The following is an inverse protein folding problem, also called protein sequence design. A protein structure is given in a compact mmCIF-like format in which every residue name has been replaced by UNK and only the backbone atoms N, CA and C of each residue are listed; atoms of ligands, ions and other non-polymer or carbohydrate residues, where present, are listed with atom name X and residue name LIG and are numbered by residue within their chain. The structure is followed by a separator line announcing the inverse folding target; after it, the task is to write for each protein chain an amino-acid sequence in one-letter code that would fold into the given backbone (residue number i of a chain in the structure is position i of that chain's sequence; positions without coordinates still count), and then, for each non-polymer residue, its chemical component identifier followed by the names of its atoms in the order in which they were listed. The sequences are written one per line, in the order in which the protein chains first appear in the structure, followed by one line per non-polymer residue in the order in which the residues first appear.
data_IF_158095601204
#
_entry.id   IF_158095601204
#
_cell.length_a   1.000
_cell.length_b   1.000
_cell.length_c   1.000
_cell.angle_alpha   90.00
_cell.angle_beta   90.00
_cell.angle_gamma   90.00
#
_symmetry.space_group_name_H-M   'P 1'
#
loop_
_entity.id
_entity.type
_entity.pdbx_description
1 polymer ?
#
# COMPACT_ATOMS: atom_id res chain seq x y z
N UNK A 1 9.59 23.58 10.41
CA UNK A 1 9.18 23.40 11.75
C UNK A 1 10.24 23.73 12.96
N UNK A 2 10.15 25.42 13.52
CA UNK A 2 10.63 26.26 14.17
C UNK A 2 10.41 26.02 15.57
N UNK A 3 10.25 25.65 16.23
CA UNK A 3 11.52 25.66 17.67
C UNK A 3 10.32 26.86 18.52
N UNK A 4 9.21 26.50 19.74
CA UNK A 4 9.35 26.64 20.60
C UNK A 4 9.71 26.46 21.99
N UNK A 5 10.83 26.67 22.33
CA UNK A 5 11.26 26.32 23.80
C UNK A 5 10.49 27.16 24.58
N UNK A 6 9.71 26.59 25.55
CA UNK A 6 9.05 27.27 26.35
C UNK A 6 9.68 27.02 27.72
N UNK A 7 10.44 28.26 28.48
CA UNK A 7 11.50 28.09 29.44
C UNK A 7 10.64 27.70 30.64
N UNK A 8 11.07 26.90 31.23
CA UNK A 8 10.04 26.11 33.00
C UNK A 8 11.01 27.18 33.90
N UNK A 9 10.35 28.43 34.21
CA UNK A 9 10.64 28.91 35.35
C UNK A 9 10.44 28.31 36.24
N UNK A 10 11.15 27.59 37.55
CA UNK A 10 11.37 27.18 38.99
C UNK A 10 10.78 28.44 39.96
N UNK A 11 10.13 28.16 40.75
CA UNK A 11 10.19 29.14 41.93
C UNK A 11 10.15 27.57 43.01
N UNK A 12 11.54 27.97 43.91
CA UNK A 12 11.48 27.60 45.02
C UNK A 12 11.26 29.03 45.43
N UNK A 13 10.34 29.28 47.02
CA UNK A 13 10.60 29.61 47.98
C UNK A 13 8.86 29.99 48.80
N UNK A 14 9.00 29.13 49.94
CA UNK A 14 9.18 28.97 51.31
C UNK A 14 7.67 28.95 52.44
N UNK A 15 7.55 27.99 53.01
CA UNK A 15 7.08 28.31 54.29
C UNK A 15 5.55 28.21 54.59
N UNK A 16 5.07 27.40 55.10
CA UNK A 16 4.09 27.66 56.41
C UNK A 16 2.98 26.45 56.46
N UNK A 17 3.42 25.51 57.53
CA UNK A 17 2.57 24.99 58.26
C UNK A 17 1.82 25.78 59.40
N UNK A 18 0.37 25.54 59.88
CA UNK A 18 -0.07 25.00 60.70
C UNK A 18 -1.62 24.19 60.53
N UNK A 19 -1.65 23.58 61.71
CA UNK A 19 -2.78 22.97 61.89
C UNK A 19 -3.99 22.34 61.14
N UNK A 20 -4.33 20.94 61.69
CA UNK A 20 -4.99 20.19 61.78
C UNK A 20 -6.36 20.66 61.91
N UNK A 21 -6.91 20.07 60.50
CA UNK A 21 -8.74 20.65 60.65
C UNK A 21 -8.97 19.04 59.99
N UNK A 22 -9.72 18.23 60.95
CA UNK A 22 -10.25 16.73 60.55
C UNK A 22 -11.54 17.34 59.52
N UNK A 23 -11.20 17.30 57.95
CA UNK A 23 -12.51 17.51 57.43
C UNK A 23 -12.59 15.70 57.10
N UNK A 24 -13.16 15.43 57.94
CA UNK A 24 -14.23 13.90 57.10
C UNK A 24 -15.25 13.98 56.11
N UNK A 25 -14.31 14.29 54.80
CA UNK A 25 -14.90 14.35 53.45
C UNK A 25 -15.39 12.85 53.29
N UNK A 26 -16.43 12.39 52.94
CA UNK A 26 -17.09 11.59 52.43
C UNK A 26 -16.66 11.01 50.78
N UNK A 27 -15.42 10.26 51.06
CA UNK A 27 -14.72 9.52 50.15
C UNK A 27 -15.45 8.13 49.63
N UNK A 28 -16.76 8.74 49.61
CA UNK A 28 -17.15 7.48 48.63
C UNK A 28 -16.70 7.65 46.85
N UNK A 29 -16.12 6.75 46.96
CA UNK A 29 -15.46 5.77 45.67
C UNK A 29 -14.05 6.33 45.53
N UNK A 30 -12.90 6.28 46.13
CA UNK A 30 -11.66 6.46 46.01
C UNK A 30 -11.11 5.08 46.04
N UNK A 31 -11.38 3.89 45.86
CA UNK A 31 -10.53 2.52 45.75
C UNK A 31 -10.08 3.09 44.47
N UNK A 32 -8.78 1.69 44.46
CA UNK A 32 -8.08 2.48 42.90
C UNK A 32 -8.40 1.70 42.04
N UNK A 33 -8.25 2.65 41.05
CA UNK A 33 -9.35 2.79 39.77
C UNK A 33 -9.08 0.59 39.30
N UNK A 34 -10.62 0.42 38.78
CA UNK A 34 -10.44 -1.17 38.37
C UNK A 34 -9.63 -0.95 36.98
N UNK A 35 -9.54 -2.18 36.83
CA UNK A 35 -8.37 -2.37 35.49
C UNK A 35 -9.52 -1.73 34.23
N UNK A 36 -10.66 -1.98 34.25
CA UNK A 36 -11.76 -1.57 33.16
C UNK A 36 -11.55 0.03 33.37
N UNK A 37 -11.79 0.81 34.23
CA UNK A 37 -11.57 2.34 34.60
C UNK A 37 -10.45 2.72 33.99
N UNK A 38 -9.59 2.00 34.42
CA UNK A 38 -7.93 2.20 33.68
C UNK A 38 -8.19 2.28 32.11
N UNK A 39 -8.45 1.16 31.25
CA UNK A 39 -8.80 1.22 30.00
C UNK A 39 -9.58 2.25 29.30
N UNK A 40 -11.13 2.60 29.96
CA UNK A 40 -11.71 3.00 29.67
C UNK A 40 -10.76 4.89 29.32
N UNK A 41 -10.36 5.16 30.95
CA UNK A 41 -9.40 6.63 30.71
C UNK A 41 -8.62 6.55 30.07
N UNK A 42 -7.43 5.55 29.73
CA UNK A 42 -6.69 4.93 28.47
C UNK A 42 -7.40 5.63 27.40
N UNK A 43 -8.09 5.39 26.69
CA UNK A 43 -9.10 5.31 25.55
C UNK A 43 -9.13 6.87 25.50
N UNK A 44 -10.30 7.58 26.40
CA UNK A 44 -10.24 8.86 26.78
C UNK A 44 -9.61 9.65 26.50
N UNK A 45 -8.20 9.64 27.03
CA UNK A 45 -6.98 10.34 27.22
C UNK A 45 -6.90 10.43 25.34
N UNK A 46 -6.15 8.91 25.28
CA UNK A 46 -6.24 8.82 23.62
C UNK A 46 -6.73 9.88 22.57
N UNK A 47 -8.03 9.85 22.82
CA UNK A 47 -8.84 10.27 21.77
C UNK A 47 -9.17 11.87 22.12
N UNK A 48 -8.47 12.65 22.96
CA UNK A 48 -8.15 13.71 23.20
C UNK A 48 -6.72 13.97 22.80
N UNK A 49 -5.58 13.23 22.10
CA UNK A 49 -4.45 13.71 22.12
C UNK A 49 -3.37 13.61 22.87
N UNK A 50 -3.74 13.27 24.35
CA UNK A 50 -3.15 13.07 25.50
C UNK A 50 -2.30 11.11 25.20
N UNK A 51 -1.72 10.95 24.20
CA UNK A 51 -1.23 10.17 23.65
C UNK A 51 -0.32 9.43 25.08
N UNK A 52 0.59 9.69 25.86
CA UNK A 52 1.79 9.30 26.99
C UNK A 52 0.85 9.13 28.16
N UNK A 53 -0.14 9.85 28.57
CA UNK A 53 -0.48 9.47 29.62
C UNK A 53 -1.98 8.41 29.11
N UNK A 54 -2.52 8.13 28.02
CA UNK A 54 -3.36 7.05 27.35
C UNK A 54 -2.72 5.76 27.23
N UNK A 55 -1.61 5.72 26.63
CA UNK A 55 -0.63 4.57 26.98
C UNK A 55 -0.24 4.61 28.38
N UNK A 56 0.19 5.06 29.59
CA UNK A 56 0.14 4.47 30.67
C UNK A 56 -1.07 4.20 31.25
N UNK A 57 -1.86 4.73 31.27
CA UNK A 57 -3.48 4.13 31.11
C UNK A 57 -3.65 2.52 30.94
N UNK A 58 -3.29 2.65 29.94
CA UNK A 58 -3.62 1.26 29.17
C UNK A 58 -2.39 -0.23 29.45
N UNK A 59 -1.32 0.79 29.53
CA UNK A 59 -0.19 -0.25 30.06
C UNK A 59 -0.72 -0.88 31.99
N UNK A 60 -1.31 0.32 32.26
CA UNK A 60 -1.65 -0.27 33.82
C UNK A 60 -3.03 -1.01 33.92
N UNK A 61 -4.06 -0.79 32.96
CA UNK A 61 -5.36 -1.74 32.65
C UNK A 61 -4.56 -3.55 32.17
N UNK A 62 -3.69 -3.30 31.48
CA UNK A 62 -3.02 -4.69 30.79
C UNK A 62 -2.62 -5.42 31.92
N UNK A 63 -1.48 -4.72 32.66
CA UNK A 63 -0.78 -5.32 33.83
C UNK A 63 -1.35 -6.12 34.57
N UNK A 64 -2.99 -5.29 35.16
CA UNK A 64 -3.62 -6.11 36.12
C UNK A 64 -5.00 -7.22 35.72
N UNK A 65 -4.99 -6.60 34.43
CA UNK A 65 -5.97 -7.67 33.44
C UNK A 65 -5.73 -7.84 32.03
N UNK A 66 -4.63 -8.95 31.89
CA UNK A 66 -4.45 -8.98 30.57
C UNK A 66 -5.36 -10.12 30.17
N UNK A 67 -5.83 -10.99 30.13
CA UNK A 67 -7.03 -11.36 29.48
C UNK A 67 -8.25 -11.05 30.15
N UNK A 68 -8.60 -9.75 30.32
CA UNK A 68 -9.83 -9.01 30.35
C UNK A 68 -10.48 -8.86 28.98
N UNK A 69 -11.60 -9.31 28.48
CA UNK A 69 -12.62 -8.45 27.50
C UNK A 69 -11.92 -7.69 26.44
N UNK A 70 -11.73 -6.79 27.75
CA UNK A 70 -10.78 -5.78 26.95
C UNK A 70 -9.51 -5.88 25.88
N UNK A 71 -8.92 -7.05 26.71
CA UNK A 71 -7.09 -7.16 26.78
C UNK A 71 -6.72 -6.74 25.18
N UNK A 72 -7.74 -7.23 24.24
CA UNK A 72 -6.94 -7.41 22.68
C UNK A 72 -7.67 -5.63 21.79
N UNK A 73 -8.37 -5.20 22.67
CA UNK A 73 -8.93 -4.06 22.07
C UNK A 73 -7.82 -3.01 23.11
N UNK A 74 -7.54 -3.08 24.01
CA UNK A 74 -6.39 -2.34 24.91
C UNK A 74 -5.01 -2.70 24.45
N UNK A 75 -4.48 -3.63 23.82
CA UNK A 75 -3.10 -3.98 23.31
C UNK A 75 -3.24 -3.43 21.58
N UNK A 76 -4.48 -3.39 20.97
CA UNK A 76 -4.57 -2.67 19.73
C UNK A 76 -4.48 -0.97 19.83
N UNK A 77 -5.23 -0.41 21.00
CA UNK A 77 -5.06 0.80 20.92
C UNK A 77 -3.85 1.31 21.55
N UNK A 78 -3.45 0.71 22.32
CA UNK A 78 -1.35 0.81 22.75
C UNK A 78 -0.81 0.68 21.91
N UNK A 79 -0.95 -0.46 20.69
CA UNK A 79 0.16 -0.28 19.44
C UNK A 79 -0.11 0.73 19.19
N UNK A 80 -1.19 1.58 18.43
CA UNK A 80 -1.49 2.91 17.77
C UNK A 80 -0.74 4.02 18.77
N UNK A 81 -0.78 3.99 19.95
CA UNK A 81 -0.03 5.02 21.23
C UNK A 81 1.80 4.53 21.15
N UNK A 82 1.85 3.45 20.78
CA UNK A 82 3.29 3.40 20.28
C UNK A 82 3.61 3.53 18.77
N UNK A 83 2.86 3.80 18.01
CA UNK A 83 3.14 3.94 16.58
C UNK A 83 3.02 5.31 16.35
N UNK A 84 1.94 6.26 16.95
CA UNK A 84 2.35 7.43 17.27
C UNK A 84 3.43 8.33 17.63
N UNK A 85 4.10 7.73 18.80
CA UNK A 85 5.62 7.73 19.37
C UNK A 85 6.63 7.47 18.46
N UNK A 86 6.21 6.86 17.45
CA UNK A 86 7.89 6.45 16.40
C UNK A 86 8.30 4.57 17.83
N UNK A 87 7.53 4.45 18.63
CA UNK A 87 8.06 3.17 19.14
C UNK A 87 7.60 1.77 18.17
N UNK A 88 7.97 1.42 17.07
CA UNK A 88 7.40 1.12 16.12
C UNK A 88 7.61 -0.95 16.50
N UNK A 89 8.74 -0.96 17.42
CA UNK A 89 8.88 -2.43 17.94
C UNK A 89 7.31 -3.22 18.93
N UNK A 90 7.52 -1.97 19.66
CA UNK A 90 6.38 -1.91 20.72
C UNK A 90 4.83 -1.92 20.31
N UNK A 91 4.70 -1.39 19.43
CA UNK A 91 3.75 -1.13 18.60
C UNK A 91 3.43 -2.78 17.71
N UNK A 92 3.86 -2.97 16.78
CA UNK A 92 4.36 -4.23 16.71
C UNK A 92 3.91 -5.54 17.57
N UNK A 93 4.43 -5.75 18.26
CA UNK A 93 4.31 -6.33 19.55
C UNK A 93 2.77 -6.61 20.16
N UNK A 94 2.47 -5.18 20.36
CA UNK A 94 1.29 -4.74 20.83
C UNK A 94 -0.03 -5.72 19.67
N UNK A 95 -0.18 -4.93 18.22
CA UNK A 95 -1.00 -5.60 17.52
C UNK A 95 -1.21 -7.02 17.05
N UNK A 96 0.41 -7.67 17.29
CA UNK A 96 0.11 -9.64 17.47
C UNK A 96 -0.08 -9.56 18.65
N UNK A 97 0.02 -8.94 19.75
CA UNK A 97 -0.76 -9.68 21.09
C UNK A 97 -2.41 -9.29 21.48
N UNK A 98 -2.77 -7.85 20.35
CA UNK A 98 -3.96 -8.20 20.03
C UNK A 98 -4.72 -9.38 19.18
N UNK A 99 -3.89 -9.53 18.13
CA UNK A 99 -4.44 -10.60 17.28
C UNK A 99 -4.20 -11.86 17.59
N UNK A 100 -3.40 -12.05 18.64
CA UNK A 100 -3.41 -13.18 19.39
C UNK A 100 -4.75 -13.68 20.09
N UNK A 101 -5.42 -12.81 21.31
CA UNK A 101 -5.98 -12.15 21.87
C UNK A 101 -7.33 -12.86 21.18
N UNK A 102 -7.96 -11.94 20.10
CA UNK A 102 -8.66 -12.03 19.27
C UNK A 102 -8.31 -12.13 17.68
N UNK A 103 -8.14 -13.37 17.30
CA UNK A 103 -8.30 -13.75 15.98
C UNK A 103 -8.89 -13.23 14.61
N UNK A 104 -9.89 -12.79 15.05
CA UNK A 104 -11.01 -12.09 14.67
C UNK A 104 -11.07 -11.50 14.29
N UNK A 105 -10.53 -10.30 15.19
CA UNK A 105 -10.35 -8.74 14.89
C UNK A 105 -9.82 -8.14 13.48
N UNK A 106 -10.36 -7.37 12.75
CA UNK A 106 -9.69 -6.47 11.55
C UNK A 106 -9.02 -5.21 11.85
N UNK A 107 -9.15 -4.80 13.17
CA UNK A 107 -8.05 -3.80 13.17
C UNK A 107 -6.53 -3.67 13.65
N UNK A 108 -6.25 -4.62 14.72
CA UNK A 108 -5.15 -5.65 15.00
C UNK A 108 -4.41 -6.05 13.76
N UNK A 109 -4.96 -6.57 12.95
CA UNK A 109 -3.98 -7.50 11.49
C UNK A 109 -4.18 -6.22 10.49
N UNK A 110 -5.27 -5.05 10.33
CA UNK A 110 -5.08 -4.33 9.60
C UNK A 110 -3.76 -3.27 10.22
N UNK A 111 -3.64 -2.80 10.98
CA UNK A 111 -2.93 -1.52 11.96
C UNK A 111 -1.38 -2.33 11.61
N UNK A 112 -1.14 -3.87 11.95
CA UNK A 112 0.32 -4.34 11.86
C UNK A 112 0.35 -4.24 10.49
N UNK A 113 -0.40 -4.46 9.63
CA UNK A 113 0.23 -4.56 7.87
C UNK A 113 0.25 -3.42 7.77
N UNK A 114 -0.62 -2.21 8.02
CA UNK A 114 -0.37 -0.92 7.53
C UNK A 114 1.39 -0.26 8.17
N UNK A 115 1.61 -0.75 9.53
CA UNK A 115 2.77 -0.63 10.20
C UNK A 115 3.96 -1.27 9.24
N UNK A 116 3.67 -2.36 9.03
CA UNK A 116 4.88 -3.22 7.84
C UNK A 116 4.87 -3.03 6.70
N UNK A 117 3.47 -2.11 5.90
CA UNK A 117 3.94 -1.87 4.85
C UNK A 117 5.13 -0.06 4.88
N UNK A 118 4.83 0.28 6.17
CA UNK A 118 5.24 1.77 6.12
C UNK A 118 6.72 1.24 6.46
N UNK A 119 7.43 0.03 7.21
CA UNK A 119 8.45 -0.33 7.13
C UNK A 119 9.35 -0.95 5.84
N UNK A 120 8.62 -0.54 4.91
CA UNK A 120 8.91 -1.24 3.90
C UNK A 120 8.87 -2.96 3.31
N UNK A 121 8.37 -3.61 4.11
CA UNK A 121 7.90 -5.14 3.95
C UNK A 121 6.71 -5.16 3.81
N UNK A 122 6.54 -4.85 2.18
CA UNK A 122 5.73 -4.61 1.09
C UNK A 122 5.04 -6.51 1.12
N UNK A 123 5.53 -7.55 1.45
CA UNK A 123 5.35 -8.93 1.22
C UNK A 123 4.05 -9.01 2.62
N UNK A 124 5.01 -9.35 3.45
CA UNK A 124 4.33 -8.84 4.79
C UNK A 124 2.87 -8.25 4.86
N UNK A 125 3.18 -7.23 4.87
CA UNK A 125 2.07 -6.40 4.71
C UNK A 125 1.20 -6.01 3.89
N UNK A 126 1.15 -6.53 2.77
CA UNK A 126 -0.17 -6.80 1.92
C UNK A 126 -0.72 -8.67 2.30
N UNK A 127 -0.02 -9.58 2.73
CA UNK A 127 -0.38 -10.55 3.58
C UNK A 127 -1.27 -10.28 4.23
N UNK A 128 -1.37 -9.54 4.98
CA UNK A 128 -1.65 -9.00 6.36
C UNK A 128 -2.76 -8.25 6.05
N UNK A 129 -2.63 -7.16 5.28
CA UNK A 129 -3.84 -6.49 4.52
C UNK A 129 -4.90 -6.80 4.14
N UNK A 130 -4.83 -8.40 3.55
CA UNK A 130 -5.67 -9.30 2.61
C UNK A 130 -6.21 -9.64 3.55
N UNK A 131 -5.56 -10.43 4.54
CA UNK A 131 -5.98 -11.40 5.55
C UNK A 131 -6.91 -10.02 6.51
N UNK A 132 -6.70 -9.01 6.68
CA UNK A 132 -7.74 -8.17 7.26
C UNK A 132 -8.72 -7.93 6.74
N UNK A 133 -8.84 -7.83 5.09
CA UNK A 133 -9.83 -7.62 4.30
C UNK A 133 -10.25 -8.81 3.57
N UNK A 134 -10.41 -9.81 4.70
CA UNK A 134 -10.67 -11.40 4.46
C UNK A 134 -11.38 -11.34 5.86
N UNK A 135 -11.36 -10.95 7.30
CA UNK A 135 -11.76 -11.48 8.37
C UNK A 135 -12.86 -10.18 8.41
N UNK A 136 -12.63 -8.91 7.65
CA UNK A 136 -14.53 -8.08 7.43
C UNK A 136 -14.08 -7.50 5.93
N UNK A 137 -15.24 -8.49 5.10
CA UNK A 137 -15.13 -8.05 3.51
C UNK A 137 -15.94 -6.97 3.43
N UNK A 138 -16.87 -6.54 4.48
CA UNK A 138 -17.56 -4.81 4.28
C UNK A 138 -16.55 -3.89 4.45
N UNK A 139 -15.53 -3.94 5.23
CA UNK A 139 -14.61 -2.82 5.07
C UNK A 139 -13.21 -3.03 4.29
N UNK A 140 -13.48 -1.83 3.05
CA UNK A 140 -12.76 -1.87 2.12
C UNK A 140 -11.32 -1.55 2.25
N UNK A 141 -11.00 -0.50 3.72
CA UNK A 141 -9.98 0.37 4.10
C UNK A 141 -8.53 -0.86 3.99
N UNK A 142 -8.62 -1.94 4.28
CA UNK A 142 -7.38 -3.14 3.57
C UNK A 142 -7.20 -2.77 2.10
N UNK A 143 -7.79 -2.93 1.51
CA UNK A 143 -7.98 -3.13 -0.34
C UNK A 143 -7.62 -1.69 -0.59
N UNK A 144 -8.02 -0.43 0.16
CA UNK A 144 -7.82 0.69 -0.24
C UNK A 144 -6.24 1.06 0.62
N UNK A 145 -5.98 0.60 1.86
CA UNK A 145 -4.21 0.73 1.89
C UNK A 145 -3.70 0.00 1.27
N UNK A 146 -3.68 -1.45 0.26
CA UNK A 146 -3.25 -1.67 -0.24
C UNK A 146 -2.81 -0.69 -1.71
N UNK A 147 -3.71 -0.69 -2.34
CA UNK A 147 -4.16 -0.26 -3.37
C UNK A 147 -3.06 1.38 -3.42
N UNK A 148 -3.21 2.35 -2.41
CA UNK A 148 -2.67 3.46 -2.03
C UNK A 148 -0.87 3.36 -2.12
N UNK A 149 -0.80 2.57 -1.87
CA UNK A 149 0.39 2.04 -1.21
C UNK A 149 1.30 1.22 -2.47
N UNK A 150 0.37 0.21 -3.54
CA UNK A 150 1.22 0.07 -4.26
C UNK A 150 1.30 0.92 -5.30
N UNK A 151 -0.18 2.06 -5.79
CA UNK A 151 0.40 3.29 -6.57
C UNK A 151 1.63 4.23 -6.38
N UNK A 152 1.53 4.28 -5.35
CA UNK A 152 2.96 4.98 -4.40
C UNK A 152 4.25 4.46 -5.16
N UNK A 153 4.36 2.97 -5.27
CA UNK A 153 5.36 2.49 -5.43
C UNK A 153 5.13 1.62 -6.99
N UNK A 154 4.45 2.53 -7.74
CA UNK A 154 4.79 2.13 -9.16
C UNK A 154 4.04 0.54 -9.37
N UNK A 155 2.94 0.19 -9.01
CA UNK A 155 3.32 -1.34 -8.92
C UNK A 155 0.98 -0.99 -9.46
N UNK A 156 0.97 -0.69 -10.59
CA UNK A 156 -0.52 0.43 -10.76
C UNK A 156 -1.32 -1.06 -11.22
N UNK A 157 -0.77 -2.33 -11.67
CA UNK A 157 -1.79 -3.83 -12.10
C UNK A 157 -2.34 -3.65 -11.19
N UNK A 158 -1.34 -3.46 -9.27
CA UNK A 158 -1.62 -4.82 -8.55
C UNK A 158 -2.64 -3.67 -7.68
N UNK A 159 -2.64 -2.34 -8.00
CA UNK A 159 -3.13 -1.28 -7.14
C UNK A 159 -4.71 -1.31 -7.93
N UNK A 160 -4.85 -1.15 -9.47
CA UNK A 160 -6.03 -1.01 -10.14
C UNK A 160 -6.71 -2.04 -9.81
N UNK A 161 -6.15 -3.63 -9.65
CA UNK A 161 -6.74 -4.91 -8.98
C UNK A 161 -7.74 -4.70 -7.54
N UNK A 162 -6.69 -3.67 -6.62
CA UNK A 162 -7.18 -3.29 -5.10
C UNK A 162 -8.71 -2.16 -4.76
N UNK A 163 -8.39 -1.52 -5.74
CA UNK A 163 -9.47 -0.50 -6.19
C UNK A 163 -10.45 -1.08 -6.94
N UNK A 164 -10.53 -2.10 -7.74
CA UNK A 164 -11.43 -2.52 -8.69
C UNK A 164 -12.27 -3.69 -7.40
N UNK A 165 -11.80 -4.31 -6.91
CA UNK A 165 -11.88 -5.27 -5.71
C UNK A 165 -12.82 -4.31 -4.77
N UNK A 166 -12.00 -2.98 -4.26
CA UNK A 166 -12.71 -2.50 -3.48
C UNK A 166 -14.21 -1.71 -3.63
N UNK A 167 -14.29 -1.34 -4.88
CA UNK A 167 -15.26 -0.98 -5.37
C UNK A 167 -16.50 -1.98 -5.90
N UNK A 168 -15.94 -3.42 -6.24
CA UNK A 168 -16.70 -4.47 -6.24
C UNK A 168 -17.68 -4.60 -4.85
N UNK A 169 -16.68 -4.48 -3.20
CA UNK A 169 -17.45 -4.57 -2.61
C UNK A 169 -17.80 -3.50 -2.01
N UNK A 170 -17.56 -2.39 -1.86
CA UNK A 170 -18.64 -0.80 -1.60
C UNK A 170 -18.62 -0.03 -3.16
N UNK A 171 -19.63 0.06 -3.99
CA UNK A 171 -20.04 0.44 -5.35
C UNK A 171 -19.91 2.20 -4.64
N UNK A 172 -20.38 2.45 -3.81
CA UNK A 172 -20.11 3.58 -4.09
C UNK A 172 -18.88 4.57 -3.08
N UNK A 173 -18.01 3.77 -2.85
CA UNK A 173 -16.61 4.46 -2.66
C UNK A 173 -15.99 4.97 -3.33
N UNK A 174 -16.19 6.45 -2.80
CA UNK A 174 -15.16 7.33 -3.38
C UNK A 174 -13.51 7.41 -3.84
N UNK A 175 -12.88 6.80 -2.69
CA UNK A 175 -11.64 6.54 -2.47
C UNK A 175 -11.34 5.58 -3.58
N UNK A 176 -11.64 4.39 -3.78
CA UNK A 176 -11.53 3.24 -4.64
C UNK A 176 -11.52 3.75 -6.33
N UNK A 177 -12.52 5.12 -6.44
CA UNK A 177 -12.64 5.61 -7.66
C UNK A 177 -11.89 6.28 -7.97
N UNK A 178 -11.61 7.54 -6.96
CA UNK A 178 -10.30 8.25 -7.03
C UNK A 178 -8.84 7.47 -7.07
N UNK A 179 -8.34 6.22 -6.58
CA UNK A 179 -7.32 5.87 -6.88
C UNK A 179 -7.33 5.18 -8.33
N UNK A 180 -8.57 4.78 -8.65
CA UNK A 180 -8.35 4.75 -10.48
C UNK A 180 -8.13 5.80 -11.07
N UNK A 181 -8.65 6.69 -11.12
CA UNK A 181 -8.09 7.92 -11.27
C UNK A 181 -6.71 8.46 -11.43
N UNK A 182 -6.10 8.17 -9.95
CA UNK A 182 -5.05 8.67 -9.99
C UNK A 182 -4.03 7.68 -11.03
N UNK A 183 -4.24 6.32 -10.98
CA UNK A 183 -3.63 5.43 -11.55
C UNK A 183 -3.47 6.13 -13.28
N UNK A 184 -4.86 6.09 -13.58
CA UNK A 184 -5.31 7.00 -15.03
C UNK A 184 -4.01 7.88 -15.44
N UNK A 185 -4.49 9.13 -14.40
CA UNK A 185 -3.39 10.05 -14.38
C UNK A 185 -2.32 9.51 -14.83
N UNK A 186 -1.28 8.99 -13.87
CA UNK A 186 -0.01 8.17 -13.97
C UNK A 186 -0.01 7.85 -15.29
N UNK A 187 -0.90 7.17 -15.97
CA UNK A 187 -0.63 6.39 -17.43
C UNK A 187 -0.68 7.38 -18.61
N UNK A 188 -0.97 8.80 -18.03
CA UNK A 188 -1.29 9.80 -19.20
C UNK A 188 -2.55 9.82 -20.10
N UNK A 189 -3.40 9.08 -19.56
CA UNK A 189 -5.07 8.50 -19.56
C UNK A 189 -5.88 9.67 -19.37
N UNK A 190 -5.90 11.09 -19.51
CA UNK A 190 -6.35 11.67 -18.85
C UNK A 190 -7.76 11.52 -18.71
N UNK A 191 -8.86 11.45 -20.22
CA UNK A 191 -9.89 11.18 -20.75
C UNK A 191 -10.56 10.34 -19.42
N UNK A 192 -9.80 9.13 -18.95
CA UNK A 192 -10.30 8.03 -18.04
C UNK A 192 -10.15 8.56 -16.95
N UNK A 193 -9.07 9.22 -16.64
CA UNK A 193 -8.65 9.57 -15.45
C UNK A 193 -9.99 10.52 -14.73
N UNK A 194 -10.46 11.70 -15.96
CA UNK A 194 -11.51 12.99 -15.63
C UNK A 194 -12.76 12.06 -15.45
N UNK A 195 -13.09 10.89 -15.99
CA UNK A 195 -14.12 10.21 -15.75
C UNK A 195 -14.01 9.69 -14.31
N UNK A 196 -13.03 8.95 -13.91
CA UNK A 196 -12.87 8.28 -12.48
C UNK A 196 -13.38 9.56 -11.35
N UNK A 197 -12.39 10.42 -11.96
CA UNK A 197 -12.58 11.56 -10.61
C UNK A 197 -14.14 12.23 -10.38
N UNK A 198 -14.72 12.28 -11.52
CA UNK A 198 -15.92 12.86 -11.78
C UNK A 198 -16.89 11.35 -11.13
N UNK A 199 -16.74 10.40 -11.19
CA UNK A 199 -17.82 9.25 -10.89
C UNK A 199 -17.17 9.68 -8.84
N UNK A 200 -16.26 9.61 -8.67
CA UNK A 200 -15.67 10.16 -6.99
C UNK A 200 -16.83 10.90 -6.33
N UNK A 201 -16.85 12.31 -7.62
CA UNK A 201 -17.76 13.46 -7.10
C UNK A 201 -18.97 12.92 -6.97
N UNK A 202 -19.49 12.31 -7.77
CA UNK A 202 -20.94 11.36 -7.72
C UNK A 202 -21.32 11.06 -6.56
N UNK A 203 -20.26 10.18 -6.23
CA UNK A 203 -20.57 9.51 -5.27
C UNK A 203 -20.66 9.89 -4.01
N UNK A 204 -19.44 11.21 -3.65
CA UNK A 204 -19.35 11.67 -1.85
C UNK A 204 -18.96 13.41 -3.12
N UNK A 205 -20.18 14.23 -3.44
CA UNK A 205 -20.48 15.49 -4.22
C UNK A 205 -18.96 16.55 -3.47
N UNK A 206 -18.43 16.51 -2.20
CA UNK A 206 -17.18 17.23 -1.97
C UNK A 206 -15.75 16.76 -1.22
N UNK A 207 -15.97 15.40 -2.29
CA UNK A 207 -14.64 14.33 -1.64
C UNK A 207 -13.32 15.35 -2.22
N UNK A 208 -12.84 15.86 -1.13
CA UNK A 208 -11.88 16.71 -0.93
C UNK A 208 -10.48 16.07 -2.35
N UNK A 209 -10.03 14.33 -2.28
CA UNK A 209 -8.99 13.87 -3.14
C UNK A 209 -9.28 13.93 -4.33
N UNK A 210 -10.67 14.02 -4.86
CA UNK A 210 -10.91 14.35 -6.07
C UNK A 210 -10.95 15.33 -6.94
N UNK A 211 -11.83 16.34 -6.02
CA UNK A 211 -11.25 17.84 -6.26
C UNK A 211 -10.02 18.02 -6.66
N UNK A 212 -9.25 18.05 -5.73
CA UNK A 212 -7.28 18.24 -5.82
C UNK A 212 -7.07 17.63 -7.28
N UNK A 213 -7.63 16.43 -7.39
CA UNK A 213 -6.79 15.68 -8.70
C UNK A 213 -7.80 16.33 -10.11
N UNK A 214 -8.60 16.48 -9.75
CA UNK A 214 -9.26 17.31 -11.13
C UNK A 214 -8.88 18.65 -11.46
N UNK A 215 -8.10 19.48 -10.35
CA UNK A 215 -7.38 20.72 -10.12
C UNK A 215 -5.83 20.20 -11.12
N UNK A 216 -5.28 19.03 -10.75
CA UNK A 216 -4.24 18.61 -11.40
C UNK A 216 -4.32 18.31 -12.93
N UNK A 217 -5.52 17.28 -12.92
CA UNK A 217 -5.50 16.96 -14.37
C UNK A 217 -5.62 18.24 -15.18
N UNK A 218 -6.46 19.25 -14.96
CA UNK A 218 -6.66 20.09 -15.80
C UNK A 218 -5.51 21.25 -15.81
N UNK A 219 -4.55 21.42 -14.94
CA UNK A 219 -3.96 22.48 -14.65
C UNK A 219 -2.46 21.52 -16.45
N UNK A 220 -2.41 20.12 -16.55
CA UNK A 220 -1.98 19.52 -17.77
C UNK A 220 -2.24 19.96 -19.01
N UNK A 221 -3.84 20.32 -19.07
CA UNK A 221 -4.41 19.97 -20.43
C UNK A 221 -4.33 22.21 -20.58
N UNK A 222 -4.01 22.48 -22.26
CA UNK A 222 -3.42 23.49 -22.13
C UNK A 222 -5.14 24.71 -22.67
N UNK A 223 -5.16 25.77 -22.16
CA UNK A 223 -6.12 26.21 -21.91
C UNK A 223 -6.99 26.08 -20.94
N UNK A 224 -6.51 25.03 -20.32
CA UNK A 224 -7.74 24.57 -19.18
C UNK A 224 -7.52 25.35 -17.51
N UNK A 225 -6.74 26.05 -17.87
CA UNK A 225 -5.76 26.55 -16.87
C UNK A 225 -7.56 27.54 -15.20
N UNK A 226 -7.98 27.69 -15.81
CA UNK A 226 -9.70 28.17 -15.63
C UNK A 226 -10.03 27.11 -14.32
N UNK A 227 -10.12 26.25 -15.02
CA UNK A 227 -11.10 24.79 -14.83
C UNK A 227 -10.13 24.17 -13.57
N UNK A 228 -8.85 24.11 -14.00
CA UNK A 228 -7.98 24.05 -13.11
C UNK A 228 -8.30 24.91 -11.41
N UNK A 229 -8.00 26.12 -11.72
CA UNK A 229 -8.11 27.30 -10.32
C UNK A 229 -9.85 26.58 -9.73
N UNK A 230 -10.29 26.86 -10.72
CA UNK A 230 -11.63 25.93 -10.03
C UNK A 230 -11.98 24.94 -8.83
N UNK A 231 -11.78 23.78 -9.46
CA UNK A 231 -11.15 22.74 -8.39
C UNK A 231 -10.37 22.93 -7.36
N UNK A 232 -9.56 23.84 -7.80
CA UNK A 232 -8.40 23.63 -6.45
C UNK A 232 -8.93 25.12 -5.29
N UNK A 233 -10.10 25.72 -5.94
CA UNK A 233 -10.96 26.89 -5.09
C UNK A 233 -11.96 25.75 -3.92
N UNK A 234 -12.41 24.71 -4.76
CA UNK A 234 -13.58 24.31 -4.54
C UNK A 234 -12.71 22.92 -3.58
N UNK A 235 -11.45 22.56 -3.60
CA UNK A 235 -10.92 21.95 -2.59
C UNK A 235 -10.62 23.07 -1.40
N UNK A 236 -9.83 23.81 -1.85
CA UNK A 236 -9.79 25.04 -0.57
C UNK A 236 -11.35 25.28 0.49
N UNK A 237 -11.98 25.02 -0.27
CA UNK A 237 -13.66 25.54 0.25
C UNK A 237 -13.92 24.17 1.44
N UNK A 238 -13.89 23.39 1.38
CA UNK A 238 -14.17 22.00 2.09
C UNK A 238 -12.81 21.36 2.53
N UNK A 239 -11.36 21.86 2.40
CA UNK A 239 -10.16 20.88 3.31
C UNK A 239 -9.62 22.37 3.40
N UNK A 240 -9.91 23.64 4.08
CA UNK A 240 -8.82 24.48 3.92
C UNK A 240 -7.71 24.26 4.09
N UNK A 241 -7.50 22.93 5.53
CA UNK A 241 -6.13 22.92 6.15
C UNK A 241 -5.92 21.29 6.21
N UNK A 242 -6.85 21.15 5.00
CA UNK A 242 -5.99 19.57 4.30
C UNK A 242 -4.70 19.83 3.95
N UNK A 243 -4.09 18.18 3.88
CA UNK A 243 -2.31 18.24 3.78
C UNK A 243 -1.90 18.81 2.43
N UNK A 244 -2.89 18.99 1.36
CA UNK A 244 -2.75 19.28 0.06
C UNK A 244 -3.04 21.10 -0.16
N UNK A 245 -3.50 21.66 0.89
CA UNK A 245 -4.11 23.27 0.75
C UNK A 245 -3.03 24.22 0.67
N UNK A 246 -1.79 24.08 1.26
CA UNK A 246 -0.47 25.30 0.68
C UNK A 246 -0.27 24.75 -0.64
N UNK A 247 -0.48 23.50 -1.32
CA UNK A 247 0.40 23.23 -2.95
C UNK A 247 -1.25 23.87 -3.70
N UNK A 248 -2.59 23.61 -2.91
CA UNK A 248 -3.71 23.80 -4.51
C UNK A 248 -3.77 25.11 -3.96
N UNK A 249 -3.53 26.52 -3.10
CA UNK A 249 -3.32 27.34 -3.25
C UNK A 249 -2.45 28.47 -4.03
N UNK A 250 -1.04 27.63 -3.87
CA UNK A 250 -0.15 28.25 -4.71
C UNK A 250 -0.22 27.66 -6.21
N UNK A 251 -0.73 27.04 -6.70
CA UNK A 251 -1.31 26.81 -7.97
C UNK A 251 -2.42 27.49 -8.41
N UNK A 252 -2.96 28.18 -7.58
CA UNK A 252 -4.48 29.64 -7.86
C UNK A 252 -3.63 31.05 -8.57
N UNK A 253 -2.75 31.10 -7.19
CA UNK A 253 -1.94 32.20 -7.51
C UNK A 253 -1.07 32.73 -8.28
N UNK A 254 -0.78 31.91 -9.74
CA UNK A 254 -1.03 32.27 -10.61
C UNK A 254 0.60 32.13 -11.11
N UNK A 255 1.79 31.57 -10.47
CA UNK A 255 2.82 31.09 -11.17
C UNK A 255 2.72 30.23 -12.21
N UNK A 256 2.96 30.63 -13.43
CA UNK A 256 2.36 29.69 -14.99
C UNK A 256 3.40 28.45 -14.86
N UNK A 257 2.97 27.57 -14.24
CA UNK A 257 3.36 25.93 -14.29
C UNK A 257 4.82 25.76 -15.46
N UNK A 258 5.74 25.83 -15.34
CA UNK A 258 6.85 25.39 -16.23
C UNK A 258 6.80 24.06 -15.35
N UNK A 259 7.29 23.34 -16.79
CA UNK A 259 7.34 21.80 -16.48
C UNK A 259 7.82 21.36 -15.33
N UNK A 260 7.72 21.37 -14.19
CA UNK A 260 8.35 20.90 -12.86
C UNK A 260 7.08 19.49 -12.68
N UNK A 261 7.90 18.77 -13.07
CA UNK A 261 7.95 17.58 -12.32
C UNK A 261 7.58 17.44 -10.63
N UNK A 262 6.61 16.68 -10.66
CA UNK A 262 5.71 16.34 -9.04
C UNK A 262 6.70 16.31 -8.18
N UNK A 263 6.92 17.47 -7.35
CA UNK A 263 7.48 17.84 -6.29
C UNK A 263 7.52 18.57 -4.80
N UNK A 264 6.26 17.81 -4.27
CA UNK A 264 6.35 18.13 -2.53
C UNK A 264 7.33 18.67 -1.94
N UNK A 265 7.25 19.93 -1.66
CA UNK A 265 8.10 20.78 -0.83
C UNK A 265 8.33 20.12 0.29
N UNK A 266 8.89 19.33 0.49
CA UNK A 266 9.27 18.92 2.01
C UNK A 266 10.45 20.32 2.61
N UNK A 267 10.19 20.56 4.09
CA UNK A 267 11.14 21.35 4.83
C UNK A 267 12.65 21.03 3.95
N UNK A 268 13.64 21.50 3.57
CA UNK A 268 15.08 21.86 3.27
C UNK A 268 15.69 20.56 4.08
N UNK A 269 15.27 19.61 3.52
CA UNK A 269 16.57 18.53 3.51
C UNK A 269 16.85 18.20 2.22
N UNK A 270 18.20 17.52 2.19
CA UNK A 270 18.36 17.32 0.74
C UNK A 270 18.10 16.43 0.07
N UNK A 271 17.24 17.17 -1.36
CA UNK A 271 16.55 15.91 -1.67
C UNK A 271 17.17 14.65 -2.03
N UNK A 272 16.26 13.55 -1.17
CA UNK A 272 17.12 12.35 -1.15
C UNK A 272 16.59 11.80 -2.49
N UNK A 273 18.02 11.85 -3.38
CA UNK A 273 18.34 10.91 -4.36
C UNK A 273 18.69 9.28 -4.61
N UNK A 274 18.62 8.78 -5.33
CA UNK A 274 18.99 7.59 -5.87
C UNK A 274 20.28 7.42 -5.29
N UNK A 275 21.07 8.36 -5.78
CA UNK A 275 22.50 8.26 -5.63
C UNK A 275 22.77 8.68 -3.88
N UNK A 276 22.29 9.41 -3.46
CA UNK A 276 22.10 9.60 -2.05
C UNK A 276 21.92 8.50 -0.76
N UNK A 277 20.95 7.78 -1.26
CA UNK A 277 20.65 6.50 -0.38
C UNK A 277 21.26 5.42 -0.76
N UNK A 278 22.00 5.23 -1.64
CA UNK A 278 23.24 4.01 -2.49
C UNK A 278 24.27 4.26 -1.65
N UNK A 279 24.63 6.06 -1.66
CA UNK A 279 26.06 6.27 -0.75
C UNK A 279 25.75 5.80 0.91
N UNK A 280 24.70 5.76 1.61
CA UNK A 280 24.10 5.90 2.54
C UNK A 280 24.37 4.44 2.76
N UNK A 281 23.67 3.45 1.93
CA UNK A 281 23.23 1.81 1.97
C UNK A 281 25.23 1.30 1.99
N UNK A 282 25.56 1.66 0.98
CA UNK A 282 27.86 1.89 0.86
C UNK A 282 27.83 1.72 2.63
N UNK A 283 27.69 2.66 3.13
CA UNK A 283 28.07 3.61 4.23
C UNK A 283 28.27 2.41 5.57
N UNK A 284 26.58 2.06 5.59
CA UNK A 284 25.84 0.97 6.29
C UNK A 284 26.35 -0.34 6.05
N UNK A 285 26.50 -0.73 5.45
CA UNK A 285 27.18 -1.97 4.65
C UNK A 285 28.55 -2.04 5.22
N UNK A 286 29.41 -1.08 5.18
CA UNK A 286 30.75 -0.97 5.44
C UNK A 286 30.60 -0.63 7.05
N UNK A 287 29.48 -0.32 7.62
CA UNK A 287 29.50 -0.23 9.29
C UNK A 287 29.16 -1.73 9.51
N UNK A 288 28.80 -2.68 9.00
CA UNK A 288 28.23 -4.00 9.43
C UNK A 288 27.02 -4.01 9.38
N UNK A 289 26.29 -2.67 9.50
CA UNK A 289 24.77 -2.88 9.40
C UNK A 289 23.87 -3.38 8.27
N UNK A 290 23.78 -4.58 8.22
CA UNK A 290 23.31 -5.10 6.82
C UNK A 290 21.85 -4.86 6.23
N UNK A 291 21.16 -4.69 7.47
CA UNK A 291 19.48 -4.50 7.36
C UNK A 291 19.23 -2.91 6.76
N UNK A 292 20.01 -2.14 7.66
CA UNK A 292 19.98 -0.32 7.33
C UNK A 292 20.47 -0.13 5.87
N UNK A 293 21.55 -1.44 5.38
CA UNK A 293 22.24 -0.90 4.07
C UNK A 293 20.84 -1.33 2.84
N UNK A 294 20.41 -2.66 3.66
CA UNK A 294 19.46 -3.45 2.81
C UNK A 294 18.16 -2.35 2.67
N UNK A 295 17.73 -1.91 3.78
CA UNK A 295 16.62 -0.65 3.58
C UNK A 295 16.67 0.16 2.95
N UNK A 296 17.87 0.73 2.59
CA UNK A 296 18.46 1.88 2.16
C UNK A 296 18.60 1.87 0.51
N UNK A 297 19.64 0.32 0.00
CA UNK A 297 19.22 -0.04 -0.97
C UNK A 297 17.85 -0.29 -2.06
N UNK A 298 16.59 -0.76 -1.37
CA UNK A 298 15.60 -0.96 -2.05
C UNK A 298 15.11 0.13 -2.69
N UNK A 299 15.48 1.19 -1.32
CA UNK A 299 14.81 2.59 -1.70
C UNK A 299 15.52 3.19 -2.63
N UNK A 300 17.00 3.60 -2.57
CA UNK A 300 17.40 3.96 -4.38
C UNK A 300 17.23 2.72 -4.76
N UNK A 301 16.99 1.88 -5.42
CA UNK A 301 16.47 1.29 -6.50
C UNK A 301 15.20 1.59 -6.69
N UNK A 302 14.42 1.72 -5.98
CA UNK A 302 12.91 2.79 -6.29
C UNK A 302 12.72 3.93 -6.54
N UNK A 303 13.83 4.95 -6.49
CA UNK A 303 13.75 6.15 -6.51
C UNK A 303 14.47 6.13 -8.24
N UNK A 304 15.62 5.03 -8.27
CA UNK A 304 16.80 5.06 -10.02
C UNK A 304 15.45 4.91 -10.67
N UNK A 305 14.47 3.87 -10.67
CA UNK A 305 13.49 3.56 -11.08
C UNK A 305 11.91 4.33 -11.57
N UNK A 306 12.01 5.50 -10.30
CA UNK A 306 11.04 6.75 -10.73
C UNK A 306 11.81 7.72 -11.78
N UNK A 307 13.22 7.67 -11.68
CA UNK A 307 14.04 9.00 -12.15
C UNK A 307 14.03 8.58 -13.46
N UNK A 308 13.51 7.65 -14.05
CA UNK A 308 13.81 7.02 -15.41
C UNK A 308 15.47 7.20 -15.99
N UNK A 309 16.18 6.33 -14.78
CA UNK A 309 17.69 6.39 -15.70
C UNK A 309 17.79 4.69 -15.43
N UNK A 310 17.63 4.01 -16.43
CA UNK A 310 18.15 2.80 -16.22
C UNK A 310 19.49 2.52 -16.34
N UNK A 311 20.92 3.14 -16.52
CA UNK A 311 22.19 3.29 -16.17
C UNK A 311 22.66 3.49 -14.60
N UNK A 312 21.60 4.26 -14.52
CA UNK A 312 21.94 4.20 -12.76
C UNK A 312 21.30 3.24 -11.85
N UNK A 313 20.42 2.44 -12.36
CA UNK A 313 19.29 1.44 -11.57
C UNK A 313 19.83 0.21 -12.14
N UNK A 314 20.74 0.29 -13.36
CA UNK A 314 21.71 -1.18 -13.44
C UNK A 314 22.47 -1.07 -12.72
N UNK A 315 23.25 0.42 -12.45
CA UNK A 315 24.57 0.02 -11.69
C UNK A 315 24.29 -0.29 -9.99
N UNK A 316 23.15 0.16 -9.55
CA UNK A 316 22.66 -0.11 -8.22
C UNK A 316 22.68 -1.56 -8.01
N UNK A 317 21.42 -1.67 -9.08
CA UNK A 317 21.04 -3.70 -9.05
C UNK A 317 22.52 -4.55 -8.91
N UNK A 318 23.52 -4.11 -9.82
CA UNK A 318 24.62 -4.88 -10.06
C UNK A 318 24.99 -5.45 -8.40
N UNK A 319 25.20 -3.82 -7.87
CA UNK A 319 26.03 -4.47 -6.68
C UNK A 319 24.97 -4.69 -5.09
N UNK A 320 23.46 -4.50 -5.50
CA UNK A 320 22.59 -5.06 -4.94
C UNK A 320 23.07 -6.67 -5.07
N UNK A 321 22.89 -6.95 -5.72
CA UNK A 321 22.97 -8.68 -5.99
C UNK A 321 23.90 -8.84 -5.73
N UNK A 322 25.38 -8.27 -5.69
CA UNK A 322 26.33 -9.08 -4.83
C UNK A 322 26.13 -8.97 -3.04
N UNK A 323 25.64 -7.83 -2.49
CA UNK A 323 24.81 -7.70 -1.22
C UNK A 323 24.39 -8.27 -1.02
N UNK A 324 22.91 -8.37 -1.82
CA UNK A 324 21.82 -9.16 -1.02
C UNK A 324 20.90 -9.92 -2.49
N UNK A 325 21.65 -10.61 -3.05
CA UNK A 325 21.62 -11.31 -4.18
C UNK A 325 20.51 -12.73 -3.50
N UNK A 326 20.72 -13.22 -2.27
CA UNK A 326 19.43 -14.23 -1.40
C UNK A 326 18.49 -13.50 -1.02
N UNK A 327 17.70 -12.08 -1.48
CA UNK A 327 16.94 -11.60 -0.90
C UNK A 327 16.12 -11.55 -2.23
N UNK A 328 14.29 -11.97 -2.38
CA UNK A 328 13.52 -11.98 -3.38
C UNK A 328 13.44 -10.61 -3.76
N UNK A 329 13.19 -9.54 -3.02
CA UNK A 329 12.86 -8.07 -3.34
C UNK A 329 13.98 -7.21 -4.48
N UNK A 330 15.00 -7.81 -4.13
CA UNK A 330 16.29 -7.59 -5.29
C UNK A 330 16.37 -8.11 -6.29
N UNK A 331 16.08 -9.45 -6.26
CA UNK A 331 16.29 -10.41 -7.86
C UNK A 331 14.95 -10.30 -8.05
N UNK A 332 13.68 -9.70 -7.91
CA UNK A 332 12.61 -9.13 -8.49
C UNK A 332 12.92 -7.76 -9.31
N UNK A 333 13.45 -7.02 -8.85
CA UNK A 333 13.44 -5.69 -8.88
C UNK A 333 14.51 -5.85 -10.69
N UNK A 334 15.51 -7.41 -9.94
CA UNK A 334 16.80 -7.23 -10.91
C UNK A 334 15.67 -7.68 -12.45
N UNK A 335 15.06 -8.84 -12.27
CA UNK A 335 13.92 -9.41 -12.96
C UNK A 335 13.37 -8.21 -14.07
N UNK A 336 12.60 -7.40 -12.95
CA UNK A 336 11.74 -6.26 -14.15
C UNK A 336 12.70 -5.46 -14.54
N UNK A 337 13.87 -5.06 -14.10
CA UNK A 337 14.78 -4.74 -15.00
C UNK A 337 15.46 -4.80 -16.59
N UNK A 338 15.58 -6.04 -16.39
CA UNK A 338 16.22 -7.19 -17.52
C UNK A 338 15.20 -7.13 -18.44
N UNK A 339 13.70 -7.32 -17.94
CA UNK A 339 12.47 -7.40 -18.79
C UNK A 339 12.22 -6.12 -19.62
N UNK A 340 12.77 -5.10 -18.86
CA UNK A 340 12.50 -3.81 -19.12
C UNK A 340 13.28 -2.90 -20.24
N UNK A 341 14.89 -3.69 -20.35
CA UNK A 341 15.61 -3.34 -21.52
C UNK A 341 15.41 -4.94 -22.39
N UNK A 342 14.33 -5.68 -22.54
CA UNK A 342 14.13 -6.72 -23.61
C UNK A 342 14.83 -7.95 -23.15
N UNK A 343 15.92 -8.19 -21.73
CA UNK A 343 16.31 -9.06 -22.02
C UNK A 343 15.70 -10.04 -20.99
N UNK A 344 14.83 -11.23 -21.35
CA UNK A 344 14.12 -11.57 -20.79
C UNK A 344 14.49 -13.39 -20.29
N UNK A 345 15.81 -13.15 -21.28
CA UNK A 345 16.69 -14.81 -20.29
C UNK A 345 16.92 -14.44 -19.46
N UNK A 346 17.43 -12.92 -19.12
CA UNK A 346 18.67 -12.64 -17.98
C UNK A 346 17.38 -12.34 -16.94
N UNK A 347 16.20 -11.56 -17.05
CA UNK A 347 15.50 -12.01 -16.26
C UNK A 347 14.86 -13.32 -15.89
N UNK A 348 14.55 -14.45 -16.58
CA UNK A 348 13.91 -15.12 -16.28
C UNK A 348 14.95 -16.12 -15.21
N UNK A 349 16.28 -15.38 -14.97
CA UNK A 349 17.35 -16.49 -14.63
C UNK A 349 17.17 -15.80 -13.45
N UNK A 350 17.12 -14.35 -12.98
CA UNK A 350 16.87 -13.82 -11.35
C UNK A 350 15.61 -14.50 -11.10
N UNK A 351 14.42 -13.92 -11.56
CA UNK A 351 12.85 -15.01 -11.05
C UNK A 351 12.76 -16.20 -10.88
N UNK A 352 13.60 -17.13 -11.54
CA UNK A 352 14.16 -18.84 -10.97
C UNK A 352 14.80 -18.69 -9.78
N UNK A 353 15.33 -18.00 -9.60
CA UNK A 353 16.06 -17.94 -7.80
C UNK A 353 15.34 -16.94 -7.78
N UNK A 354 14.55 -16.37 -7.42
CA UNK A 354 13.32 -15.41 -6.64
C UNK A 354 12.51 -16.98 -6.24
N UNK A 355 12.08 -18.11 -7.18
CA UNK A 355 10.98 -18.63 -6.93
C UNK A 355 12.01 -20.02 -6.33
N UNK A 356 13.25 -20.43 -6.26
CA UNK A 356 13.97 -21.21 -5.28
C UNK A 356 13.60 -20.79 -3.55
N UNK A 357 13.47 -19.20 -3.13
CA UNK A 357 13.62 -19.09 -1.79
C UNK A 357 12.50 -18.70 -1.90
N UNK A 358 11.26 -18.07 -2.73
CA UNK A 358 9.72 -17.97 -2.09
C UNK A 358 8.60 -19.06 -3.20
N UNK A 359 8.74 -20.25 -3.60
CA UNK A 359 8.23 -20.71 -4.43
C UNK A 359 6.79 -20.54 -4.59
N UNK A 360 5.72 -19.50 -3.70
CA UNK A 360 4.19 -19.29 -4.01
C UNK A 360 4.11 -17.80 -3.92
N UNK A 361 5.66 -16.94 -4.16
CA UNK A 361 4.93 -15.84 -3.82
C UNK A 361 4.32 -15.19 -5.53
N UNK A 362 3.46 -15.13 -5.62
CA UNK A 362 2.66 -14.35 -6.38
C UNK A 362 3.06 -13.65 -7.31
N UNK A 363 4.21 -12.51 -7.19
CA UNK A 363 5.11 -11.63 -7.58
C UNK A 363 5.93 -12.17 -8.84
N UNK A 364 6.49 -13.13 -7.83
CA UNK A 364 7.64 -13.40 -9.10
C UNK A 364 6.69 -14.99 -9.56
N UNK A 365 5.65 -15.24 -9.44
CA UNK A 365 5.07 -16.56 -10.58
C UNK A 365 4.75 -15.85 -11.61
N UNK A 366 4.20 -14.64 -11.57
CA UNK A 366 3.84 -14.07 -12.43
C UNK A 366 4.70 -12.81 -13.09
N UNK A 367 5.98 -12.63 -12.73
CA UNK A 367 6.92 -11.94 -13.88
C UNK A 367 7.63 -13.08 -14.28
N UNK A 368 7.78 -14.62 -13.37
CA UNK A 368 8.68 -15.46 -14.39
C UNK A 368 8.12 -16.07 -15.62
N UNK A 369 6.07 -15.96 -15.12
CA UNK A 369 5.57 -16.19 -16.43
C UNK A 369 5.46 -15.34 -17.31
N UNK A 370 5.70 -14.10 -17.21
CA UNK A 370 5.71 -12.94 -18.28
C UNK A 370 6.80 -13.44 -18.84
N UNK A 371 7.94 -13.65 -17.94
CA UNK A 371 9.59 -13.46 -18.60
C UNK A 371 9.64 -14.88 -19.45
N UNK A 372 9.27 -15.84 -19.02
CA UNK A 372 9.05 -17.47 -19.95
C UNK A 372 8.33 -17.22 -21.07
N UNK A 373 6.83 -16.13 -20.97
CA UNK A 373 6.48 -15.96 -22.87
C UNK A 373 6.87 -15.22 -22.92
N UNK A 374 7.43 -13.88 -23.03
CA UNK A 374 8.32 -13.05 -23.92
C UNK A 374 9.75 -14.39 -24.77
N UNK A 375 9.96 -15.41 -23.82
CA UNK A 375 11.18 -15.87 -24.19
C UNK A 375 10.47 -17.59 -25.37
N UNK A 376 9.00 -17.53 -25.39
CA UNK A 376 8.19 -18.56 -25.75
C UNK A 376 8.04 -19.67 -24.74
N UNK A 377 8.69 -19.67 -24.11
CA UNK A 377 8.69 -20.75 -23.18
C UNK A 377 7.33 -21.60 -22.58
N UNK A 378 6.48 -21.34 -23.38
CA UNK A 378 5.05 -21.82 -22.53
C UNK A 378 4.58 -23.16 -21.75
N UNK A 379 5.57 -23.82 -21.51
CA UNK A 379 5.41 -24.87 -20.31
C UNK A 379 5.82 -24.30 -18.91
N UNK A 380 6.90 -23.28 -19.03
CA UNK A 380 7.34 -22.63 -17.97
C UNK A 380 6.13 -21.65 -17.40
N UNK A 381 5.83 -20.69 -18.54
CA UNK A 381 4.85 -19.86 -18.04
C UNK A 381 3.73 -20.61 -17.57
N UNK A 382 2.94 -21.55 -18.42
CA UNK A 382 1.62 -22.79 -18.24
C UNK A 382 2.09 -22.76 -16.03
N UNK A 383 3.07 -23.66 -15.81
CA UNK A 383 3.73 -23.84 -14.86
C UNK A 383 3.62 -22.53 -13.78
N UNK A 384 4.30 -21.67 -13.98
CA UNK A 384 3.90 -20.28 -12.82
C UNK A 384 2.70 -19.86 -12.75
N UNK A 385 1.69 -19.77 -14.11
CA UNK A 385 0.32 -19.30 -13.96
C UNK A 385 -0.83 -20.23 -13.41
N UNK A 386 -0.29 -21.47 -13.27
CA UNK A 386 -1.11 -22.92 -12.41
C UNK A 386 -1.23 -22.09 -11.24
N UNK A 387 0.44 -22.33 -11.01
CA UNK A 387 0.44 -22.20 -9.25
C UNK A 387 -0.09 -21.15 -9.27
N UNK A 388 0.46 -19.39 -9.54
CA UNK A 388 -0.47 -18.36 -9.47
C UNK A 388 -1.96 -18.36 -9.13
N UNK A 389 -2.18 -19.35 -9.80
CA UNK A 389 -4.18 -19.16 -9.70
C UNK A 389 -4.17 -20.22 -8.28
N UNK A 390 -3.49 -20.87 -8.35
CA UNK A 390 -3.86 -21.89 -7.01
C UNK A 390 -3.62 -20.93 -5.55
N UNK A 391 -2.38 -20.31 -5.59
CA UNK A 391 -2.28 -18.99 -4.60
C UNK A 391 -2.69 -18.28 -4.61
N UNK A 392 -3.39 -17.89 -5.59
CA UNK A 392 -4.46 -16.44 -5.93
C UNK A 392 -6.05 -17.31 -6.62
N UNK A 393 -6.76 -17.79 -6.55
CA UNK A 393 -7.70 -18.24 -7.34
C UNK A 393 -8.89 -16.54 -7.58
N UNK A 394 -8.65 -15.69 -6.77
CA UNK A 394 -9.01 -14.47 -7.68
C UNK A 394 -7.92 -13.54 -8.62
N UNK A 395 -7.09 -14.18 -9.04
CA UNK A 395 -6.02 -13.55 -9.77
C UNK A 395 -6.85 -13.49 -11.60
N UNK A 396 -7.23 -12.76 -11.61
CA UNK A 396 -8.30 -13.08 -13.03
C UNK A 396 -7.12 -12.98 -14.23
N UNK A 397 -6.08 -11.87 -14.13
CA UNK A 397 -5.40 -12.05 -15.56
C UNK A 397 -5.00 -13.24 -15.54
N UNK A 398 -4.04 -13.55 -14.04
CA UNK A 398 -3.06 -15.02 -14.29
C UNK A 398 -4.24 -16.05 -14.57
N UNK A 399 -5.40 -16.34 -14.72
CA UNK A 399 -6.31 -17.00 -15.13
C UNK A 399 -6.85 -17.02 -16.92
N UNK A 400 -6.71 -15.72 -17.35
CA UNK A 400 -6.64 -15.53 -18.35
C UNK A 400 -5.75 -15.12 -19.17
N UNK A 401 -4.54 -14.94 -18.68
CA UNK A 401 -3.11 -15.34 -19.73
C UNK A 401 -2.92 -16.94 -19.56
N UNK A 402 -3.52 -18.02 -18.63
CA UNK A 402 -3.35 -19.25 -18.18
C UNK A 402 -4.25 -19.66 -19.45
N UNK A 403 -5.61 -19.46 -19.93
CA UNK A 403 -6.11 -20.01 -20.75
C UNK A 403 -5.17 -19.45 -22.52
N UNK A 404 -5.34 -18.51 -22.61
CA UNK A 404 -4.33 -18.24 -23.61
C UNK A 404 -2.59 -19.09 -23.95
N UNK A 405 -2.77 -19.12 -22.50
CA UNK A 405 -1.24 -19.69 -23.05
C UNK A 405 -1.38 -21.49 -23.54
N UNK A 406 -2.36 -22.24 -22.36
CA UNK A 406 -2.84 -23.17 -23.00
C UNK A 406 -3.65 -23.56 -24.44
N UNK A 407 -4.63 -22.43 -24.64
CA UNK A 407 -5.07 -22.50 -26.13
C UNK A 407 -4.80 -21.87 -27.62
N UNK A 408 -4.20 -20.36 -27.25
CA UNK A 408 -3.31 -20.15 -28.31
C UNK A 408 -1.98 -20.48 -28.58
N UNK A 409 -1.46 -20.86 -27.87
CA UNK A 409 0.66 -21.27 -27.61
C UNK A 409 1.00 -22.24 -27.40
N UNK A 410 0.08 -23.40 -26.65
CA UNK A 410 0.45 -24.56 -26.80
C UNK A 410 -0.43 -25.50 -27.19
N UNK A 411 -1.43 -25.04 -28.21
CA UNK A 411 -3.08 -25.61 -28.65
C UNK A 411 -3.73 -26.93 -28.25
N UNK A 412 -3.79 -27.08 -26.47
CA UNK A 412 -3.94 -27.56 -25.67
C UNK A 412 -5.42 -27.15 -25.29
N UNK A 413 -6.46 -27.40 -26.46
CA UNK A 413 -7.72 -26.55 -27.03
C UNK A 413 -8.49 -27.03 -25.59
N UNK A 414 -9.08 -28.36 -25.27
CA UNK A 414 -9.58 -28.61 -24.13
C UNK A 414 -9.65 -27.81 -22.89
N UNK A 415 -7.54 -27.55 -22.41
CA UNK A 415 -7.88 -27.33 -21.35
C UNK A 415 -7.89 -25.47 -21.42
N UNK A 416 -7.55 -24.73 -22.75
CA UNK A 416 -7.47 -23.91 -22.98
C UNK A 416 -9.32 -23.11 -22.78
N UNK A 417 -10.16 -23.96 -23.55
CA UNK A 417 -11.49 -23.82 -23.42
C UNK A 417 -11.91 -24.10 -21.45
N UNK A 418 -11.85 -25.03 -21.11
CA UNK A 418 -11.55 -25.08 -19.69
C UNK A 418 -11.66 -23.42 -19.08
N UNK A 419 -10.80 -23.40 -19.05
CA UNK A 419 -9.76 -22.00 -18.54
C UNK A 419 -10.92 -21.02 -18.79
N UNK A 420 -10.65 -20.66 -20.10
CA UNK A 420 -11.66 -19.39 -20.47
C UNK A 420 -12.75 -19.34 -20.32
N UNK A 421 -13.71 -20.53 -19.75
CA UNK A 421 -15.28 -20.74 -19.62
C UNK A 421 -15.36 -20.92 -17.88
N UNK A 422 -13.77 -21.15 -17.08
CA UNK A 422 -13.52 -20.94 -15.85
C UNK A 422 -13.64 -19.41 -15.22
N UNK A 423 -12.82 -18.63 -16.28
CA UNK A 423 -12.80 -17.15 -16.10
C UNK A 423 -14.08 -16.17 -16.42
N UNK A 424 -15.06 -16.98 -17.44
CA UNK A 424 -16.28 -16.19 -17.48
C UNK A 424 -16.88 -16.29 -16.17
N UNK A 425 -17.18 -17.70 -15.72
CA UNK A 425 -17.83 -17.87 -14.69
C UNK A 425 -17.13 -17.38 -13.43
N UNK A 426 -16.03 -16.77 -13.27
CA UNK A 426 -15.76 -16.61 -11.98
C UNK A 426 -15.31 -15.00 -12.21
N UNK A 427 -15.37 -14.55 -13.28
CA UNK A 427 -14.99 -12.79 -13.43
C UNK A 427 -15.76 -12.63 -14.53
N UNK A 428 -17.44 -12.62 -14.28
CA UNK A 428 -18.44 -12.33 -15.07
C UNK A 428 -18.35 -10.99 -15.25
N UNK A 429 -18.43 -9.96 -14.16
CA UNK A 429 -17.82 -8.84 -14.62
C UNK A 429 -16.62 -8.07 -15.11
N UNK A 430 -15.86 -8.95 -15.65
CA UNK A 430 -14.20 -8.51 -16.12
C UNK A 430 -14.44 -8.39 -17.72
N UNK A 431 -14.31 -6.92 -18.39
CA UNK A 431 -14.78 -6.95 -19.81
C UNK A 431 -14.27 -7.84 -20.39
N UNK A 432 -13.35 -8.89 -20.32
CA UNK A 432 -12.75 -9.98 -21.17
C UNK A 432 -13.12 -11.03 -21.02
N UNK A 433 -14.62 -10.98 -20.15
CA UNK A 433 -15.74 -11.97 -20.27
C UNK A 433 -16.63 -11.95 -21.24
N UNK A 434 -16.97 -10.96 -22.41
CA UNK A 434 -17.54 -11.10 -23.28
C UNK A 434 -16.84 -11.36 -24.79
N UNK A 435 -15.48 -11.77 -24.51
CA UNK A 435 -14.93 -12.04 -25.34
C UNK A 435 -14.18 -13.73 -25.63
N UNK A 436 -15.01 -14.25 -24.17
CA UNK A 436 -14.48 -15.69 -23.90
C UNK A 436 -15.58 -16.51 -25.42
N UNK A 437 -16.90 -16.45 -25.26
CA UNK A 437 -17.39 -17.03 -26.64
C UNK A 437 -16.72 -17.18 -27.83
N UNK A 438 -15.85 -15.89 -28.17
CA UNK A 438 -15.20 -15.74 -29.72
C UNK A 438 -14.17 -16.56 -29.51
N UNK A 439 -13.50 -16.36 -28.15
CA UNK A 439 -12.19 -16.88 -27.91
C UNK A 439 -12.12 -18.98 -28.19
N UNK A 440 -13.02 -19.46 -27.26
CA UNK A 440 -13.58 -20.87 -27.37
C UNK A 440 -14.41 -20.92 -28.58
N UNK A 441 -15.03 -20.11 -29.59
CA UNK A 441 -15.30 -20.75 -30.81
C UNK A 441 -14.26 -20.61 -31.59
N UNK A 442 -12.99 -19.79 -31.70
CA UNK A 442 -11.91 -19.78 -32.34
C UNK A 442 -11.22 -21.52 -32.07
N UNK A 443 -10.87 -21.60 -30.86
CA UNK A 443 -10.05 -22.63 -30.52
C UNK A 443 -10.72 -24.03 -30.97
N UNK A 444 -12.18 -23.94 -30.70
CA UNK A 444 -12.86 -25.67 -31.47
C UNK A 444 -12.57 -25.31 -32.58
N UNK A 445 -13.07 -23.92 -32.88
CA UNK A 445 -12.46 -24.36 -35.16
C UNK A 445 -10.93 -25.30 -34.99
N UNK A 446 -9.95 -24.39 -34.70
CA UNK A 446 -8.58 -24.71 -34.70
C UNK A 446 -8.59 -26.36 -34.17
N UNK A 447 -9.19 -26.90 -33.26
CA UNK A 447 -8.92 -28.49 -33.38
C UNK A 447 -9.90 -29.15 -34.72
N UNK A 448 -10.87 -28.77 -35.24
CA UNK A 448 -11.13 -29.91 -36.21
C UNK A 448 -10.23 -30.50 -37.00
N UNK A 449 -10.33 -31.70 -37.53
CA UNK A 449 -9.21 -31.89 -38.91
C UNK A 449 -9.95 -31.19 -40.09
N UNK A 450 -8.93 -30.62 -40.75
CA UNK A 450 -9.21 -29.97 -42.11
C UNK A 450 -9.83 -31.09 -42.85
N UNK A 451 -11.07 -30.82 -43.36
CA UNK A 451 -12.16 -32.03 -44.55
C UNK A 451 -11.03 -32.55 -45.29
N UNK A 452 -10.95 -33.95 -45.05
CA UNK A 452 -10.23 -34.73 -46.28
C UNK A 452 -10.36 -34.10 -47.58
N UNK A 453 -8.79 -34.50 -48.71
CA UNK A 453 -8.89 -33.78 -49.48
C UNK A 453 -10.10 -34.20 -50.78
#
# INVERSE_FOLDING_TARGET
MRGMKSEVRNPRSEVGWPLLGLVVLLLAGCGPATPKQDFEAGLALLKKGDVAAGKARLEAALERAPEAPFAAEAQNWLGLANWELGLTAEAIANFEGASKLDPAAFAPVFNLGCLTLEANDMQNGIKLLRRAADLDPKDVRALLRIGDWTTRNGRWDLARRMYFEAQKREPQNAAAATGLGRIALLENNLPQAETFFMQALEMSKDYPPALYNLGVLHAQIDGHGQQANEYFRQYLQVAPKGGRAAAAAERIGGRTYEQTSFQAQAPTQPKMTAGILWTQAREALAAGDREDAYAKTLRALELARGGGDPAQTGEILKRALEAFGDRVPVLLEAGEHEMRQGRARDAQEYLLRAQALEPENPMVLLDLARASSALEEYDTTVISLRKLVQVEPGNADALWELAGAYGDKLGMTGKGVGAYRDFERLFPSDPRAAEVPAKVQALEAAAQPLPAP
#
